data_IF_924713550018
#
_entry.id   IF_924713550018
#
_cell.length_a   1.000
_cell.length_b   1.000
_cell.length_c   1.000
_cell.angle_alpha   90.00
_cell.angle_beta   90.00
_cell.angle_gamma   90.00
#
_symmetry.space_group_name_H-M   'P 1'
#
loop_
_entity.id
_entity.type
_entity.pdbx_description
1 polymer ?
#
# COMPACT_ATOMS: atom_id res chain seq x y z
N UNK A 1 -3.16 -11.94 -3.75
CA UNK A 1 -3.69 -10.76 -2.96
C UNK A 1 -4.71 -10.38 -3.78
N UNK A 2 -5.81 -9.76 -3.36
CA UNK A 2 -7.37 -9.22 -3.94
C UNK A 2 -7.06 -7.31 -3.58
N UNK A 3 -7.42 -6.96 -5.06
CA UNK A 3 -6.99 -5.49 -5.14
C UNK A 3 -8.22 -4.73 -5.40
N UNK A 4 -9.04 -3.54 -4.38
CA UNK A 4 -10.24 -3.57 -4.96
C UNK A 4 -9.24 -2.20 -5.22
N UNK A 5 -10.36 -1.47 -6.28
CA UNK A 5 -10.06 0.17 -6.48
C UNK A 5 -11.33 0.72 -7.06
N UNK A 6 -11.79 2.01 -6.07
CA UNK A 6 -13.13 2.73 -5.95
C UNK A 6 -12.49 3.62 -6.08
N UNK A 7 -13.45 4.66 -6.85
CA UNK A 7 -13.39 5.79 -7.43
C UNK A 7 -14.29 6.49 -6.73
N UNK A 8 -13.72 7.54 -5.92
CA UNK A 8 -15.22 8.64 -5.14
C UNK A 8 -15.66 9.86 -6.05
N UNK A 9 -16.36 9.57 -6.60
CA UNK A 9 -17.28 11.09 -7.46
C UNK A 9 -16.50 11.23 -8.77
N UNK A 10 -15.73 10.06 -8.89
CA UNK A 10 -15.17 10.13 -10.28
C UNK A 10 -14.78 8.97 -11.28
N UNK A 11 -14.89 8.58 -11.99
CA UNK A 11 -14.79 7.83 -13.04
C UNK A 11 -13.42 7.35 -13.20
N UNK A 12 -13.03 5.83 -12.81
CA UNK A 12 -11.44 5.35 -13.14
C UNK A 12 -11.67 4.52 -14.22
N UNK A 13 -10.95 4.70 -15.14
CA UNK A 13 -11.00 4.03 -16.39
C UNK A 13 -9.94 2.79 -16.43
N UNK A 14 -10.16 1.89 -17.51
CA UNK A 14 -9.61 0.50 -16.87
C UNK A 14 -8.15 0.65 -17.02
N UNK A 15 -7.22 1.26 -17.52
CA UNK A 15 -5.92 1.61 -17.84
C UNK A 15 -5.39 2.26 -16.21
N UNK A 16 -6.06 3.11 -15.78
CA UNK A 16 -5.66 3.18 -14.00
C UNK A 16 -5.89 1.97 -13.40
N UNK A 17 -7.08 1.39 -13.47
CA UNK A 17 -7.26 0.22 -12.25
C UNK A 17 -6.04 -1.22 -12.64
N UNK A 18 -6.26 -1.16 -13.71
CA UNK A 18 -4.78 -2.14 -14.34
C UNK A 18 -3.65 -1.73 -13.98
N UNK A 19 -3.02 -0.54 -13.93
CA UNK A 19 -1.78 0.06 -13.60
C UNK A 19 -1.53 -0.24 -11.61
N UNK A 20 -3.05 0.16 -11.06
CA UNK A 20 -2.79 0.18 -9.30
C UNK A 20 -2.78 -1.00 -9.14
N UNK A 21 -3.41 -2.08 -10.17
CA UNK A 21 -3.42 -3.56 -9.48
C UNK A 21 -1.68 -3.93 -10.02
N UNK A 22 -1.41 -3.87 -10.73
CA UNK A 22 -0.22 -4.35 -11.45
C UNK A 22 0.79 -3.50 -10.25
N UNK A 23 0.68 -2.31 -9.56
CA UNK A 23 1.61 -1.53 -9.21
C UNK A 23 2.05 -2.03 -7.47
N UNK A 24 0.35 -2.54 -6.90
CA UNK A 24 0.10 -3.32 -5.84
C UNK A 24 0.92 -4.50 -5.75
N UNK A 25 0.21 -5.90 -6.92
CA UNK A 25 0.65 -7.31 -7.06
C UNK A 25 2.23 -7.07 -7.04
N UNK A 26 3.03 -6.28 -7.52
CA UNK A 26 4.27 -6.32 -7.64
C UNK A 26 5.25 -5.61 -6.66
N UNK A 27 4.52 -4.39 -5.87
CA UNK A 27 4.78 -4.19 -5.01
C UNK A 27 5.05 -4.65 -3.22
N UNK A 28 3.62 -4.80 -2.99
CA UNK A 28 3.21 -5.19 -1.62
C UNK A 28 3.62 -6.87 -1.83
N UNK A 29 2.90 -6.95 -2.89
CA UNK A 29 3.26 -8.90 -2.50
C UNK A 29 4.51 -9.94 -2.86
N UNK A 30 5.36 -8.37 -3.02
CA UNK A 30 7.11 -8.79 -3.07
C UNK A 30 7.60 -8.74 -1.30
N UNK A 31 6.75 -8.26 -0.93
CA UNK A 31 7.13 -8.39 1.18
C UNK A 31 6.45 -8.93 2.03
N UNK A 32 5.02 -9.51 1.81
CA UNK A 32 4.53 -9.89 1.98
C UNK A 32 3.96 -11.08 1.68
N UNK A 33 3.96 -12.29 1.37
CA UNK A 33 3.64 -13.50 0.76
C UNK A 33 1.71 -13.84 1.15
N UNK A 34 1.46 -13.31 2.34
CA UNK A 34 0.28 -13.47 2.64
C UNK A 34 -0.47 -12.17 2.80
N UNK A 35 -0.34 -11.38 2.20
CA UNK A 35 -0.94 -9.92 2.20
C UNK A 35 -2.39 -10.21 1.77
N UNK A 36 -3.37 -10.50 2.29
CA UNK A 36 -5.08 -10.52 2.15
C UNK A 36 -5.70 -9.83 0.91
N UNK A 37 -5.61 -8.34 1.46
CA UNK A 37 -6.39 -7.55 0.23
C UNK A 37 -5.59 -5.96 0.38
N UNK A 38 -6.06 -5.51 -0.10
CA UNK A 38 -5.51 -4.06 -0.96
C UNK A 38 -6.81 -3.30 -1.02
N UNK A 39 -7.20 -2.38 -0.80
CA UNK A 39 -7.90 -1.58 -0.90
C UNK A 39 -7.18 0.28 -1.11
N UNK A 40 -8.00 0.45 -2.97
CA UNK A 40 -7.27 1.94 -3.15
C UNK A 40 -8.31 2.71 -3.42
N UNK A 41 -8.91 4.12 -3.02
CA UNK A 41 -9.67 5.17 -2.72
C UNK A 41 -9.30 5.98 -3.37
N UNK A 42 -9.53 6.25 -4.51
CA UNK A 42 -8.81 7.56 -5.42
C UNK A 42 -10.50 8.95 -5.46
N UNK A 43 -9.57 10.28 -5.44
CA UNK A 43 -10.84 11.45 -4.96
C UNK A 43 -10.11 12.00 -5.64
N UNK A 44 -10.68 13.02 -6.10
CA UNK A 44 -10.36 14.73 -6.83
C UNK A 44 -11.13 15.79 -5.72
N UNK A 45 -9.82 16.55 -5.18
CA UNK A 45 -10.31 17.55 -4.54
C UNK A 45 -9.58 19.22 -5.04
N UNK A 46 -10.66 19.73 -5.61
CA UNK A 46 -9.87 20.76 -6.49
C UNK A 46 -8.92 20.33 -7.56
N UNK A 47 -8.01 21.03 -7.68
CA UNK A 47 -7.13 20.55 -8.42
C UNK A 47 -6.17 18.93 -8.41
N UNK A 48 -6.49 18.56 -7.22
CA UNK A 48 -5.29 17.40 -6.71
C UNK A 48 -6.13 16.50 -6.58
N UNK A 49 -5.86 14.99 -7.25
CA UNK A 49 -6.05 13.88 -6.53
C UNK A 49 -5.39 13.24 -5.48
N UNK A 50 -6.46 12.67 -5.04
CA UNK A 50 -5.65 12.20 -3.55
C UNK A 50 -6.17 10.28 -3.42
N UNK A 51 -5.26 9.75 -3.32
CA UNK A 51 -5.11 8.39 -3.49
C UNK A 51 -4.30 7.71 -2.29
N UNK A 52 -5.80 6.90 -1.10
CA UNK A 52 -5.49 6.31 -0.18
C UNK A 52 -5.45 4.57 -0.37
N UNK A 53 -4.31 4.41 -0.01
CA UNK A 53 -3.84 2.90 0.11
C UNK A 53 -4.06 2.22 1.25
N UNK A 54 -5.13 1.08 1.96
CA UNK A 54 -4.79 0.43 2.54
C UNK A 54 -4.64 -1.13 2.16
N UNK A 55 -3.37 -1.78 3.02
CA UNK A 55 -3.34 -3.28 2.71
C UNK A 55 -3.43 -3.91 4.33
N UNK A 56 -3.86 -5.04 4.03
CA UNK A 56 -4.44 -5.77 5.34
C UNK A 56 -3.51 -7.21 4.79
N UNK A 57 -2.61 -7.59 5.80
CA UNK A 57 -1.92 -8.45 6.09
C UNK A 57 -1.97 -9.43 7.51
N UNK A 58 -1.99 -10.62 6.93
CA UNK A 58 -2.41 -11.66 9.07
C UNK A 58 -3.69 -11.48 9.54
N UNK A 59 -3.82 -11.58 9.92
CA UNK A 59 -4.85 -11.05 11.21
C UNK A 59 -5.08 -10.08 11.80
N UNK A 60 -4.08 -9.32 12.36
CA UNK A 60 -3.67 -8.21 12.60
C UNK A 60 -3.08 -7.02 12.16
N UNK A 61 -2.61 -6.97 11.06
CA UNK A 61 -1.61 -5.87 10.35
C UNK A 61 -2.79 -5.15 9.28
N UNK A 62 -2.40 -3.90 9.92
CA UNK A 62 -3.15 -2.99 8.73
C UNK A 62 -1.92 -1.62 8.63
N UNK A 63 -1.92 -1.59 7.15
CA UNK A 63 -1.31 0.00 6.98
C UNK A 63 -1.85 0.03 5.77
N UNK A 64 -1.89 1.55 6.10
CA UNK A 64 -2.11 3.17 5.33
C UNK A 64 -1.54 3.75 4.11
N UNK A 65 -1.17 4.35 3.79
CA UNK A 65 -0.55 5.57 2.87
C UNK A 65 -1.49 6.30 2.26
N UNK A 66 -1.15 7.37 1.92
CA UNK A 66 -1.98 8.86 1.43
C UNK A 66 -0.90 9.52 0.38
N UNK A 67 -1.12 10.19 -0.60
CA UNK A 67 -0.52 10.76 -1.57
C UNK A 67 -1.23 11.54 -2.16
N UNK A 68 -0.81 12.92 -2.54
CA UNK A 68 -1.80 13.53 -3.81
C UNK A 68 -0.74 14.09 -4.88
N UNK A 69 -1.57 14.45 -5.81
CA UNK A 69 -0.70 15.13 -6.58
C UNK A 69 -1.88 15.51 -8.02
N UNK A 70 -1.51 16.74 -8.52
CA UNK A 70 -2.39 16.58 -9.65
C UNK A 70 -2.70 15.74 -10.97
N UNK A 71 -1.51 14.75 -11.16
CA UNK A 71 -1.43 13.63 -11.90
C UNK A 71 -2.19 12.34 -11.55
N UNK A 72 -3.11 11.99 -11.65
CA UNK A 72 -3.78 10.87 -11.17
C UNK A 72 -2.83 9.68 -10.78
N UNK A 73 -1.66 9.14 -11.89
CA UNK A 73 -0.88 8.31 -11.60
C UNK A 73 -0.11 8.43 -11.04
N UNK A 74 0.90 10.20 -10.99
CA UNK A 74 1.97 10.40 -10.19
C UNK A 74 1.01 10.00 -8.47
N UNK A 75 -0.11 10.34 -8.22
CA UNK A 75 -0.94 10.26 -6.44
C UNK A 75 -0.70 8.84 -6.65
N UNK A 76 -0.93 7.79 -7.06
CA UNK A 76 -1.30 6.26 -6.94
C UNK A 76 0.00 6.03 -7.03
N UNK A 77 1.38 6.21 -7.39
CA UNK A 77 2.50 5.87 -7.55
C UNK A 77 3.38 6.31 -6.38
N UNK A 78 2.97 7.50 -5.86
CA UNK A 78 3.49 8.04 -4.42
C UNK A 78 2.88 7.40 -3.51
N UNK A 79 1.61 7.08 -3.28
CA UNK A 79 0.96 6.06 -2.47
C UNK A 79 1.09 4.52 -1.95
N UNK A 80 1.43 4.37 -3.44
CA UNK A 80 2.41 2.89 -3.33
C UNK A 80 3.80 2.80 -3.15
N UNK A 81 4.68 4.01 -3.17
CA UNK A 81 5.96 3.82 -2.97
C UNK A 81 6.17 3.96 -1.66
N UNK A 82 5.15 4.50 -0.63
CA UNK A 82 4.86 4.75 0.94
C UNK A 82 4.91 3.92 1.31
N UNK A 83 3.41 2.97 0.85
CA UNK A 83 3.17 1.74 1.50
C UNK A 83 4.01 0.51 1.08
N UNK A 84 4.77 0.37 -0.04
CA UNK A 84 6.22 -0.43 0.26
C UNK A 84 7.05 -0.35 1.16
N UNK A 85 7.64 1.13 1.49
CA UNK A 85 8.17 1.79 1.93
C UNK A 85 7.63 1.19 3.70
N UNK A 86 6.53 1.39 4.44
CA UNK A 86 6.09 0.82 5.31
C UNK A 86 6.43 -0.33 5.29
N UNK A 87 6.03 -1.30 4.65
CA UNK A 87 5.50 -3.08 4.73
C UNK A 87 7.57 -3.46 4.94
N UNK A 88 8.48 -2.95 4.05
CA UNK A 88 9.96 -2.97 4.01
C UNK A 88 9.97 -2.85 5.58
N UNK A 89 9.94 -1.79 6.03
CA UNK A 89 10.34 -1.58 7.21
C UNK A 89 9.93 -2.39 8.47
N UNK A 90 8.58 -2.57 8.08
CA UNK A 90 7.99 -3.39 8.97
C UNK A 90 8.33 -5.29 8.87
N UNK A 91 8.16 -5.67 7.59
CA UNK A 91 8.94 -6.73 7.45
C UNK A 91 10.30 -7.12 8.04
N UNK A 92 11.11 -5.99 8.09
CA UNK A 92 12.78 -6.12 8.53
C UNK A 92 12.42 -5.94 10.25
N UNK A 93 11.77 -5.35 11.02
CA UNK A 93 11.28 -5.36 12.36
C UNK A 93 10.77 -6.67 12.70
N UNK A 94 9.99 -7.51 11.86
CA UNK A 94 9.31 -8.75 12.25
C UNK A 94 10.56 -9.56 12.16
N UNK A 95 11.36 -9.25 11.42
CA UNK A 95 12.59 -10.13 11.00
C UNK A 95 13.70 -10.09 12.18
N UNK A 96 14.10 -8.95 12.59
CA UNK A 96 14.99 -8.57 13.73
C UNK A 96 14.22 -8.89 15.31
N UNK A 97 12.87 -8.89 15.27
CA UNK A 97 12.13 -9.45 16.40
C UNK A 97 12.50 -10.92 16.57
N UNK A 98 12.28 -12.08 15.47
CA UNK A 98 12.58 -13.44 15.12
C UNK A 98 13.93 -13.45 15.74
N UNK A 99 15.38 -13.26 14.71
CA UNK A 99 16.34 -13.03 14.88
C UNK A 99 17.26 -12.81 16.37
N UNK A 100 16.17 -12.05 17.25
CA UNK A 100 16.21 -11.75 18.58
C UNK A 100 16.20 -12.23 19.64
N UNK A 101 16.29 -13.43 20.09
CA UNK A 101 15.71 -13.92 21.14
C UNK A 101 16.27 -13.31 22.57
N UNK A 102 16.93 -13.15 22.53
CA UNK A 102 17.34 -12.27 22.70
C UNK A 102 17.66 -11.42 23.25
N UNK A 103 17.33 -11.26 23.01
CA UNK A 103 17.87 -10.61 22.75
C UNK A 103 17.56 -9.93 23.67
N UNK A 104 17.72 -9.50 23.92
CA UNK A 104 18.03 -8.96 24.23
C UNK A 104 18.09 -8.23 24.48
N UNK A 105 18.40 -8.22 24.50
CA UNK A 105 17.87 -7.50 24.89
C UNK A 105 18.34 -7.04 25.30
N UNK A 106 18.24 -7.11 24.76
CA UNK A 106 18.72 -6.89 25.32
C UNK A 106 18.78 -6.11 25.20
N UNK A 107 18.92 -5.99 25.76
CA UNK A 107 18.93 -5.51 25.34
C UNK A 107 19.48 -4.66 25.95
#
# INVERSE_FOLDING_TARGET
MKVTVTGRHIDLGDALREHVDGRLQNGVAKYFDKAIEAQVVVRKEGPLYHTEISVHVGSDIDHQSKAEDADIYASVDQAAARMEKQLRRDKRKRRNHHAGPASPDLR
#
